data_IF_660253937453
#
_entry.id   IF_660253937453
#
_cell.length_a   1.000
_cell.length_b   1.000
_cell.length_c   1.000
_cell.angle_alpha   90.00
_cell.angle_beta   90.00
_cell.angle_gamma   90.00
#
_symmetry.space_group_name_H-M   'P 1'
#
loop_
_entity.id
_entity.type
_entity.pdbx_description
1 polymer ?
#
# COMPACT_ATOMS: atom_id res chain seq x y z
N UNK A 1 -35.06 -24.62 56.88
CA UNK A 1 -34.45 -23.99 56.02
C UNK A 1 -34.78 -22.88 54.87
N UNK A 2 -34.94 -21.71 55.54
CA UNK A 2 -33.34 -20.76 55.72
C UNK A 2 -32.91 -20.65 54.44
N UNK A 3 -33.04 -20.01 53.50
CA UNK A 3 -32.30 -18.30 53.20
C UNK A 3 -32.61 -17.59 51.97
N UNK A 4 -33.23 -16.31 52.02
CA UNK A 4 -33.76 -15.34 51.44
C UNK A 4 -32.39 -14.32 50.88
N UNK A 5 -32.35 -13.96 49.78
CA UNK A 5 -31.15 -13.09 49.09
C UNK A 5 -31.60 -11.86 49.66
N UNK A 6 -30.53 -10.66 49.92
CA UNK A 6 -30.56 -9.71 50.67
C UNK A 6 -30.68 -8.64 49.28
N UNK A 7 -31.03 -7.36 49.58
CA UNK A 7 -30.89 -6.05 49.03
C UNK A 7 -29.56 -5.16 48.45
N UNK A 8 -28.93 -5.35 47.53
CA UNK A 8 -27.97 -3.78 47.51
C UNK A 8 -28.71 -2.45 47.69
N UNK A 9 -28.28 -1.56 48.33
CA UNK A 9 -28.92 -0.17 48.10
C UNK A 9 -27.50 0.84 47.66
N UNK A 10 -27.90 1.88 46.77
CA UNK A 10 -27.07 3.15 46.60
C UNK A 10 -26.42 3.73 47.77
N UNK A 11 -25.51 4.32 47.82
CA UNK A 11 -25.06 5.60 48.12
C UNK A 11 -23.79 6.95 47.42
N UNK A 12 -24.75 7.59 47.05
CA UNK A 12 -24.20 8.74 46.28
C UNK A 12 -22.93 9.58 47.73
N UNK A 13 -21.49 9.97 47.00
CA UNK A 13 -20.89 10.95 47.96
C UNK A 13 -20.68 12.36 47.21
N UNK A 14 -20.78 13.44 47.34
CA UNK A 14 -20.65 15.03 47.17
C UNK A 14 -18.86 15.15 47.52
N UNK A 15 -18.11 16.62 46.01
CA UNK A 15 -17.92 17.70 46.71
C UNK A 15 -16.54 17.96 48.19
N UNK A 16 -15.71 18.53 47.90
CA UNK A 16 -14.99 20.11 47.85
C UNK A 16 -13.84 20.48 47.93
N UNK A 17 -13.67 21.41 47.49
CA UNK A 17 -12.07 22.02 46.94
C UNK A 17 -11.37 23.15 47.97
N UNK A 18 -10.11 23.38 47.74
CA UNK A 18 -9.06 23.88 48.56
C UNK A 18 -7.80 23.44 48.59
N UNK A 19 -6.90 24.22 48.63
CA UNK A 19 -6.08 25.10 48.33
C UNK A 19 -4.44 25.41 47.88
N UNK A 20 -4.41 26.22 46.92
CA UNK A 20 -1.98 26.71 46.75
C UNK A 20 -1.65 26.83 47.70
N UNK A 21 -0.52 27.17 47.41
CA UNK A 21 0.30 28.66 47.35
C UNK A 21 1.58 28.61 45.91
N UNK A 22 1.59 29.77 45.66
CA UNK A 22 2.69 30.18 45.17
C UNK A 22 4.02 30.30 45.59
N UNK A 23 5.26 30.51 44.92
CA UNK A 23 6.17 30.82 44.92
C UNK A 23 7.40 30.87 43.57
N UNK A 24 7.25 32.15 43.42
CA UNK A 24 8.13 32.66 42.02
C UNK A 24 9.71 32.05 41.69
N UNK A 25 10.19 32.93 40.76
CA UNK A 25 11.75 33.02 40.44
C UNK A 25 12.38 32.15 39.32
N UNK A 26 12.91 32.65 38.09
CA UNK A 26 13.70 32.25 36.86
C UNK A 26 14.91 32.71 37.58
N UNK A 27 16.40 31.93 37.30
CA UNK A 27 17.30 31.93 36.11
C UNK A 27 17.80 30.94 35.76
N UNK A 28 17.90 30.93 34.19
CA UNK A 28 18.74 30.84 33.18
C UNK A 28 19.77 29.69 33.41
N UNK A 29 20.11 28.89 32.37
CA UNK A 29 21.02 28.27 31.55
C UNK A 29 22.36 27.66 32.22
N UNK A 30 22.04 26.43 32.08
CA UNK A 30 23.22 25.32 31.64
C UNK A 30 22.91 23.75 31.30
N UNK A 31 23.16 23.53 30.13
CA UNK A 31 24.12 22.59 29.20
C UNK A 31 23.63 21.27 29.55
N UNK A 32 23.26 20.33 28.38
CA UNK A 32 23.64 18.93 28.08
C UNK A 32 23.38 17.83 28.88
N UNK A 33 22.60 16.72 28.42
CA UNK A 33 22.49 15.39 28.47
C UNK A 33 21.65 15.05 27.28
N UNK A 34 22.02 14.43 26.27
CA UNK A 34 21.67 13.39 25.11
C UNK A 34 20.28 12.80 25.26
N UNK A 35 18.95 13.42 24.75
CA UNK A 35 18.26 12.41 24.54
C UNK A 35 18.41 12.17 22.70
N UNK A 36 19.07 10.80 23.01
CA UNK A 36 19.42 9.85 21.52
C UNK A 36 18.13 9.81 21.04
N UNK A 37 17.38 10.80 19.83
CA UNK A 37 16.73 10.43 18.97
C UNK A 37 17.18 9.35 17.98
N UNK A 38 16.62 8.32 17.97
CA UNK A 38 17.08 6.97 17.19
C UNK A 38 16.04 7.85 16.01
N UNK A 39 16.99 8.87 15.11
CA UNK A 39 16.82 8.66 13.85
C UNK A 39 16.47 7.80 12.71
N UNK A 40 15.42 7.33 13.30
CA UNK A 40 14.49 6.39 11.70
C UNK A 40 15.10 7.23 10.25
N UNK A 41 15.80 6.65 9.64
CA UNK A 41 16.44 7.09 8.56
C UNK A 41 15.63 7.04 7.34
N UNK A 42 15.25 8.41 7.43
CA UNK A 42 14.64 8.86 6.29
C UNK A 42 15.47 8.89 5.37
N UNK A 43 15.20 7.42 4.81
CA UNK A 43 15.92 7.11 3.12
C UNK A 43 15.44 8.36 2.37
N UNK A 44 16.03 9.46 1.41
CA UNK A 44 15.50 10.39 0.80
C UNK A 44 14.89 9.61 -0.67
N UNK A 45 14.34 9.46 -0.52
CA UNK A 45 13.06 8.44 -1.80
C UNK A 45 13.00 9.65 -2.82
N UNK A 46 13.59 9.44 -4.13
CA UNK A 46 14.21 10.00 -4.76
C UNK A 46 12.69 9.75 -5.88
N UNK A 47 11.78 10.78 -6.33
CA UNK A 47 10.95 10.80 -6.77
C UNK A 47 11.11 11.34 -8.32
N UNK A 48 11.04 10.85 -9.29
CA UNK A 48 10.86 10.97 -10.87
C UNK A 48 9.62 10.83 -11.65
N UNK A 49 8.94 12.03 -11.66
CA UNK A 49 7.59 11.55 -12.72
C UNK A 49 7.48 11.02 -13.81
N UNK A 50 7.01 10.12 -13.82
CA UNK A 50 7.05 9.69 -15.64
C UNK A 50 5.80 9.64 -16.74
N UNK A 51 6.31 10.11 -17.81
CA UNK A 51 5.09 9.99 -18.78
C UNK A 51 5.11 8.53 -19.25
N UNK A 52 4.03 7.91 -18.88
CA UNK A 52 3.30 6.75 -19.33
C UNK A 52 2.33 6.53 -20.72
N UNK A 53 3.08 6.25 -21.46
CA UNK A 53 1.87 5.76 -22.94
C UNK A 53 1.50 4.73 -23.09
N UNK A 54 0.65 4.49 -22.51
CA UNK A 54 -0.48 3.70 -22.42
C UNK A 54 -2.06 3.95 -22.13
N UNK A 55 -2.42 3.90 -23.41
CA UNK A 55 -3.97 4.33 -24.19
C UNK A 55 -5.01 2.86 -23.87
N UNK A 56 -5.00 1.84 -23.29
CA UNK A 56 -5.45 0.38 -23.03
C UNK A 56 -6.45 0.78 -22.07
N UNK A 57 -7.80 1.12 -22.70
CA UNK A 57 -9.25 1.81 -21.61
C UNK A 57 -8.25 2.00 -19.85
N UNK A 58 -9.12 0.36 -19.61
CA UNK A 58 -8.84 0.77 -17.76
C UNK A 58 -7.62 0.70 -17.46
N UNK A 59 -6.86 0.15 -18.56
CA UNK A 59 -4.95 -0.31 -18.47
C UNK A 59 -4.53 1.08 -18.50
N UNK A 60 -5.40 2.10 -18.68
CA UNK A 60 -4.68 3.80 -18.54
C UNK A 60 -4.00 3.88 -17.52
N UNK A 61 -2.66 4.29 -17.40
CA UNK A 61 -1.97 5.18 -16.22
C UNK A 61 -2.58 6.40 -16.06
N UNK A 62 -2.89 7.04 -15.16
CA UNK A 62 -3.45 8.66 -14.79
C UNK A 62 -2.29 9.45 -14.12
N UNK A 63 -1.58 8.27 -13.42
CA UNK A 63 -0.19 8.97 -12.46
C UNK A 63 1.12 8.11 -12.97
N UNK A 64 2.04 8.43 -12.71
CA UNK A 64 3.52 7.58 -12.56
C UNK A 64 4.76 8.13 -12.06
N UNK A 65 5.50 7.76 -11.40
CA UNK A 65 6.27 8.10 -10.15
C UNK A 65 7.30 6.82 -10.16
N UNK A 66 8.92 6.77 -10.39
CA UNK A 66 9.92 5.99 -10.20
C UNK A 66 10.25 6.96 -8.58
N UNK A 67 10.01 5.67 -7.81
CA UNK A 67 10.49 5.10 -6.07
C UNK A 67 11.87 4.52 -6.27
N UNK A 68 12.86 4.90 -5.57
CA UNK A 68 14.24 4.30 -5.11
C UNK A 68 13.91 4.17 -3.93
N UNK A 69 14.00 3.14 -3.93
CA UNK A 69 13.97 2.28 -1.97
C UNK A 69 15.41 1.45 -1.67
N UNK A 70 16.57 2.15 -1.00
CA UNK A 70 18.19 1.30 -0.56
C UNK A 70 18.07 0.49 -2.20
N UNK A 71 18.24 -0.36 -2.60
CA UNK A 71 18.92 -0.82 -3.37
C UNK A 71 17.94 -1.45 -5.05
N UNK A 72 17.04 -1.26 -4.65
CA UNK A 72 15.33 -1.57 -5.40
C UNK A 72 14.60 -0.13 -5.71
N UNK A 73 14.58 -0.26 -7.42
CA UNK A 73 13.89 1.15 -7.80
C UNK A 73 11.89 0.86 -7.90
N UNK A 74 11.60 1.44 -7.49
CA UNK A 74 9.59 0.72 -7.78
C UNK A 74 9.43 1.91 -8.48
N UNK A 75 8.18 1.55 -9.95
CA UNK A 75 7.14 2.24 -10.33
C UNK A 75 6.02 2.39 -9.36
N UNK A 76 5.83 3.22 -9.30
CA UNK A 76 4.43 3.49 -8.46
C UNK A 76 3.64 4.01 -9.36
N UNK A 77 2.30 3.54 -9.93
CA UNK A 77 1.58 3.43 -11.05
C UNK A 77 0.31 3.95 -10.82
N UNK A 78 -0.61 4.61 -10.73
CA UNK A 78 -2.16 4.67 -10.47
C UNK A 78 -2.61 4.85 -11.87
N UNK A 79 -3.73 3.92 -11.79
CA UNK A 79 -4.64 3.28 -12.89
C UNK A 79 -5.92 4.00 -12.88
N UNK A 80 -6.42 4.72 -14.24
CA UNK A 80 -7.56 5.06 -14.17
C UNK A 80 -9.35 4.57 -13.95
N UNK A 81 -8.85 3.34 -14.20
CA UNK A 81 -9.93 2.23 -14.17
C UNK A 81 -9.74 1.50 -12.76
N UNK A 82 -11.27 1.08 -12.38
CA UNK A 82 -10.82 0.13 -11.20
C UNK A 82 -11.61 -1.39 -11.31
N UNK A 83 -11.10 -1.43 -12.45
CA UNK A 83 -11.15 -3.35 -13.03
C UNK A 83 -9.92 -4.44 -12.97
N UNK A 84 -8.83 -3.87 -12.66
CA UNK A 84 -7.73 -4.23 -12.12
C UNK A 84 -7.26 -4.25 -10.43
N UNK A 85 -7.54 -4.81 -9.60
CA UNK A 85 -7.01 -5.00 -8.39
C UNK A 85 -5.30 -5.41 -8.20
N UNK A 86 -5.24 -6.53 -8.92
CA UNK A 86 -3.81 -7.22 -9.15
C UNK A 86 -3.14 -6.98 -10.27
N UNK A 87 -1.89 -7.23 -10.13
CA UNK A 87 -1.08 -7.53 -11.55
C UNK A 87 -0.28 -8.32 -11.41
N UNK A 88 0.47 -9.10 -12.14
CA UNK A 88 1.42 -9.86 -12.31
C UNK A 88 2.51 -9.44 -13.46
N UNK A 89 4.07 -9.17 -12.71
CA UNK A 89 5.11 -8.98 -13.51
C UNK A 89 5.80 -9.56 -14.31
N UNK A 90 5.51 -9.54 -15.68
CA UNK A 90 5.27 -10.61 -16.78
C UNK A 90 4.35 -11.25 -17.85
N UNK A 91 4.85 -11.80 -18.56
CA UNK A 91 3.83 -11.91 -19.87
C UNK A 91 2.75 -13.22 -19.38
N UNK A 92 2.26 -13.13 -20.35
CA UNK A 92 0.65 -14.05 -20.34
C UNK A 92 0.69 -15.42 -19.98
N UNK A 93 1.62 -16.05 -20.53
CA UNK A 93 2.07 -17.35 -20.33
C UNK A 93 2.85 -17.70 -19.33
N UNK A 94 3.89 -16.64 -18.44
CA UNK A 94 4.27 -16.88 -17.11
C UNK A 94 3.25 -16.61 -16.01
N UNK A 95 2.07 -15.90 -16.07
CA UNK A 95 1.31 -15.69 -15.23
C UNK A 95 0.00 -16.79 -15.34
N UNK A 96 0.05 -17.80 -16.55
CA UNK A 96 -0.80 -18.77 -16.34
C UNK A 96 -0.27 -19.83 -15.86
N UNK A 97 1.24 -20.08 -16.34
CA UNK A 97 2.40 -21.18 -15.69
C UNK A 97 2.25 -20.89 -13.79
N UNK A 98 2.21 -19.27 -13.45
CA UNK A 98 2.37 -19.63 -12.13
C UNK A 98 1.21 -20.33 -11.39
N UNK A 99 -0.40 -19.92 -12.01
CA UNK A 99 -1.06 -20.28 -11.84
C UNK A 99 -1.53 -19.26 -10.86
N UNK A 100 -2.85 -19.27 -9.79
CA UNK A 100 -3.57 -18.15 -8.92
C UNK A 100 -2.29 -17.75 -7.96
N UNK A 101 -1.88 -16.33 -7.64
CA UNK A 101 -0.89 -16.06 -6.91
C UNK A 101 -1.19 -14.72 -5.71
N UNK A 102 -2.62 -15.46 -5.49
CA UNK A 102 -3.20 -15.34 -4.39
C UNK A 102 -2.36 -15.84 -3.09
N UNK A 103 -1.79 -14.80 -2.16
CA UNK A 103 -1.16 -15.42 -0.96
C UNK A 103 -1.88 -16.14 0.02
N UNK A 104 -2.91 -16.56 0.28
CA UNK A 104 -4.05 -17.57 0.84
C UNK A 104 -4.11 -18.78 -0.12
N UNK A 105 -3.63 -19.07 -1.51
CA UNK A 105 -3.38 -20.21 -2.03
C UNK A 105 -1.79 -20.30 -1.99
N UNK A 106 -1.12 -19.46 -1.17
CA UNK A 106 0.43 -20.41 -0.89
C UNK A 106 1.61 -19.54 -1.75
N UNK A 107 0.93 -18.63 -3.31
CA UNK A 107 1.72 -18.03 -4.12
C UNK A 107 1.57 -16.55 -3.24
N UNK A 108 2.44 -15.75 -3.38
CA UNK A 108 2.10 -14.48 -3.48
C UNK A 108 3.36 -13.26 -4.34
N UNK A 109 3.02 -14.17 -5.61
CA UNK A 109 3.44 -13.26 -6.89
C UNK A 109 2.97 -12.11 -7.54
N UNK A 110 1.62 -12.07 -7.23
CA UNK A 110 0.95 -10.80 -7.70
C UNK A 110 1.06 -9.60 -6.89
N UNK A 111 1.24 -8.38 -7.61
CA UNK A 111 1.54 -6.99 -7.14
C UNK A 111 0.01 -6.67 -6.84
N UNK A 112 -0.18 -6.78 -5.58
CA UNK A 112 -1.24 -5.77 -5.37
C UNK A 112 -1.82 -4.34 -4.89
N UNK A 113 -2.90 -3.71 -5.61
CA UNK A 113 -3.04 -2.52 -5.74
C UNK A 113 -3.47 -2.15 -4.74
N UNK A 114 -3.44 -0.80 -4.31
CA UNK A 114 -4.48 0.28 -3.25
C UNK A 114 -5.11 1.06 -3.04
N UNK A 115 -5.78 1.64 -2.76
CA UNK A 115 -6.29 3.08 -3.10
C UNK A 115 -5.53 3.87 -2.54
N UNK A 116 -5.31 4.97 -3.50
CA UNK A 116 -4.82 6.41 -3.05
C UNK A 116 -5.71 7.26 -2.91
N UNK A 117 -5.06 8.67 -2.30
CA UNK A 117 -6.05 9.48 -1.83
C UNK A 117 -7.28 9.73 -3.17
N UNK A 118 -6.80 9.70 -4.25
CA UNK A 118 -7.58 10.25 -5.30
C UNK A 118 -8.67 8.50 -5.43
N UNK A 119 -8.82 8.03 -4.72
CA UNK A 119 -9.32 6.60 -4.68
C UNK A 119 -9.27 5.83 -6.10
N UNK A 120 -8.28 6.11 -6.85
CA UNK A 120 -7.53 5.40 -8.27
C UNK A 120 -6.87 4.23 -7.38
N UNK A 121 -6.79 2.88 -8.38
CA UNK A 121 -5.79 1.68 -8.01
C UNK A 121 -4.29 2.01 -7.97
N UNK A 122 -3.73 2.41 -7.45
CA UNK A 122 -2.03 2.60 -7.27
C UNK A 122 -1.29 1.18 -6.86
N UNK A 123 -0.29 0.87 -8.21
CA UNK A 123 0.51 -0.19 -7.70
C UNK A 123 1.98 0.20 -7.70
N UNK A 124 2.64 -0.37 -6.64
CA UNK A 124 3.99 -0.51 -6.45
C UNK A 124 4.87 -1.76 -7.42
N UNK A 125 5.38 -1.35 -8.83
CA UNK A 125 6.11 -2.36 -9.09
C UNK A 125 7.53 -2.73 -9.15
N UNK A 126 8.12 -3.92 -8.76
CA UNK A 126 9.45 -3.58 -8.64
C UNK A 126 9.92 -3.63 -9.87
N UNK A 127 11.36 -3.12 -10.24
CA UNK A 127 11.78 -2.81 -11.00
C UNK A 127 13.19 -3.47 -11.67
N UNK A 128 13.51 -4.08 -12.46
CA UNK A 128 15.41 -4.43 -12.81
C UNK A 128 15.56 -3.23 -13.29
N UNK A 129 17.18 -3.30 -13.97
CA UNK A 129 17.96 -2.26 -14.65
C UNK A 129 17.75 -2.50 -15.97
N UNK A 130 17.62 -3.49 -16.04
CA UNK A 130 17.24 -3.85 -17.82
C UNK A 130 15.93 -3.33 -18.05
N UNK A 131 14.68 -2.96 -17.26
CA UNK A 131 13.42 -2.43 -17.67
C UNK A 131 13.29 -0.90 -17.78
N UNK A 132 14.89 -0.17 -17.03
CA UNK A 132 14.85 1.42 -17.10
C UNK A 132 15.78 1.52 -18.29
N UNK A 133 15.72 0.29 -18.73
CA UNK A 133 16.60 0.61 -20.43
C UNK A 133 15.62 1.54 -21.55
N UNK A 134 14.45 1.88 -21.12
CA UNK A 134 13.72 2.11 -22.30
C UNK A 134 12.79 1.12 -23.11
N UNK A 135 13.24 -0.26 -22.26
CA UNK A 135 12.52 -1.53 -22.81
C UNK A 135 10.92 -1.51 -22.76
N UNK A 136 9.96 -2.43 -23.30
CA UNK A 136 8.62 -2.47 -23.47
C UNK A 136 8.71 -3.64 -21.74
N UNK A 137 8.34 -2.99 -20.83
CA UNK A 137 7.82 -4.03 -19.53
C UNK A 137 6.45 -5.15 -19.95
N UNK A 138 6.63 -5.91 -19.80
CA UNK A 138 5.32 -6.62 -20.01
C UNK A 138 4.82 -6.86 -18.72
N UNK A 139 3.46 -6.62 -18.83
CA UNK A 139 2.79 -6.88 -17.08
C UNK A 139 1.00 -7.72 -17.59
N UNK A 140 0.57 -8.39 -16.51
CA UNK A 140 -0.18 -9.29 -17.29
C UNK A 140 -1.22 -8.77 -15.82
N UNK A 141 -2.15 -7.99 -16.38
CA UNK A 141 -3.63 -7.54 -15.53
C UNK A 141 -4.68 -8.66 -14.92
N UNK A 142 -4.83 -8.59 -13.71
CA UNK A 142 -6.17 -9.51 -13.44
C UNK A 142 -7.21 -8.97 -13.21
N UNK A 143 -8.10 -9.40 -14.05
CA UNK A 143 -9.51 -8.80 -14.05
C UNK A 143 -10.30 -9.51 -13.00
N UNK A 144 -10.83 -8.17 -12.09
CA UNK A 144 -11.32 -8.48 -11.28
C UNK A 144 -12.61 -9.35 -11.31
N UNK A 145 -13.81 -8.77 -12.21
CA UNK A 145 -14.72 -9.71 -12.62
C UNK A 145 -14.90 -11.27 -12.92
N UNK A 146 -13.25 -11.22 -13.72
CA UNK A 146 -13.66 -12.93 -14.32
C UNK A 146 -12.18 -13.52 -13.05
N UNK A 147 -12.29 -13.06 -12.24
CA UNK A 147 -11.14 -13.48 -11.28
C UNK A 147 -12.60 -13.87 -9.96
N UNK A 148 -13.54 -13.37 -9.94
CA UNK A 148 -14.59 -13.39 -9.19
C UNK A 148 -15.52 -14.62 -9.56
N UNK A 149 -15.73 -14.76 -11.36
CA UNK A 149 -16.47 -15.99 -11.70
C UNK A 149 -14.82 -17.27 -11.74
N UNK A 150 -14.11 -16.89 -11.47
CA UNK A 150 -12.91 -18.36 -11.72
C UNK A 150 -13.33 -18.57 -9.80
N UNK A 151 -13.20 -17.85 -8.91
CA UNK A 151 -13.48 -18.21 -7.33
C UNK A 151 -14.58 -19.10 -7.78
N UNK A 152 -16.18 -18.49 -8.40
CA UNK A 152 -17.54 -19.37 -8.06
C UNK A 152 -17.37 -20.50 -9.16
N UNK A 153 -15.89 -20.74 -9.83
CA UNK A 153 -16.18 -21.87 -11.07
C UNK A 153 -17.11 -21.91 -11.68
N UNK A 154 -16.93 -20.91 -12.59
CA UNK A 154 -17.78 -20.32 -13.93
C UNK A 154 -16.65 -20.14 -14.86
N UNK A 155 -15.74 -19.35 -14.68
CA UNK A 155 -14.33 -19.68 -15.47
C UNK A 155 -13.38 -20.75 -15.02
N UNK A 156 -12.34 -20.42 -16.38
CA UNK A 156 -11.19 -21.32 -16.15
C UNK A 156 -10.30 -20.06 -15.72
N UNK A 157 -9.18 -20.41 -14.49
CA UNK A 157 -8.46 -19.22 -13.74
C UNK A 157 -7.81 -18.53 -15.38
N UNK A 158 -6.96 -19.13 -16.28
CA UNK A 158 -6.49 -18.33 -17.54
C UNK A 158 -7.09 -17.72 -17.90
N UNK A 159 -8.85 -17.38 -17.91
CA UNK A 159 -9.77 -16.08 -17.95
C UNK A 159 -9.26 -14.77 -17.58
N UNK A 160 -8.75 -15.01 -16.62
CA UNK A 160 -8.53 -13.39 -15.80
C UNK A 160 -7.36 -12.98 -16.24
N UNK A 161 -6.40 -13.18 -16.68
CA UNK A 161 -5.40 -12.91 -17.23
C UNK A 161 -5.40 -12.07 -18.05
N UNK A 162 -5.17 -10.60 -18.46
CA UNK A 162 -4.97 -9.74 -19.72
C UNK A 162 -3.81 -9.18 -19.91
N UNK A 163 -2.88 -9.68 -20.81
CA UNK A 163 -1.84 -9.03 -21.15
C UNK A 163 -1.32 -7.34 -21.60
N UNK A 164 -0.52 -6.70 -20.59
CA UNK A 164 -0.44 -5.64 -21.27
C UNK A 164 1.34 -5.11 -21.20
N UNK A 165 1.33 -3.98 -21.28
CA UNK A 165 2.44 -3.63 -21.34
C UNK A 165 2.95 -1.95 -21.37
N UNK A 166 4.02 -1.60 -21.07
CA UNK A 166 4.50 -0.20 -20.95
C UNK A 166 5.88 0.38 -20.90
N UNK A 167 5.92 1.07 -21.55
CA UNK A 167 7.59 1.58 -21.44
C UNK A 167 7.50 3.07 -20.81
N UNK A 168 8.88 2.79 -20.17
CA UNK A 168 9.54 3.98 -19.04
C UNK A 168 10.49 4.46 -19.81
N UNK A 169 9.95 5.83 -19.97
CA UNK A 169 10.64 6.93 -20.85
C UNK A 169 11.55 8.00 -19.31
N UNK A 170 12.97 7.81 -19.30
CA UNK A 170 13.47 8.22 -18.02
C UNK A 170 13.77 9.39 -18.68
N UNK A 171 14.09 10.77 -18.80
CA UNK A 171 14.42 11.88 -19.71
C UNK A 171 15.85 11.84 -19.24
N UNK A 172 17.19 11.52 -19.55
CA UNK A 172 18.53 11.40 -19.34
C UNK A 172 18.89 12.66 -19.59
#
# INVERSE_FOLDING_TARGET
>A
MKIRPKKITALALSALMLAAPVLDVIPAFAKTKDLVIDSAKEAATQETALTITNNTNMFKAVSAKLVKEEDTTYLVMALSGSGYRELYLGTYEKAVANGDGTKDKGNDSWIHGYLNNDSKYEFKIPLTDDMLSGKSVAVTAISNSYYEKYLNGTNDLARIFYPRQFQIDVEK
#
